data_IF_016316551490
#
_entry.id   IF_016316551490
#
_cell.length_a   1.000
_cell.length_b   1.000
_cell.length_c   1.000
_cell.angle_alpha   90.00
_cell.angle_beta   90.00
_cell.angle_gamma   90.00
#
_symmetry.space_group_name_H-M   'P 1'
#
loop_
_entity.id
_entity.type
_entity.pdbx_description
1 polymer ?
#
# COMPACT_ATOMS: atom_id res chain seq x y z
N UNK A 1 24.75 19.93 -0.64
CA UNK A 1 25.12 18.67 -1.06
C UNK A 1 24.87 17.64 -0.37
N UNK A 2 24.74 17.91 1.24
CA UNK A 2 24.56 16.83 1.99
C UNK A 2 22.85 16.14 2.31
N UNK A 3 21.99 17.14 1.76
CA UNK A 3 20.48 16.78 1.92
C UNK A 3 20.44 15.84 0.17
N UNK A 4 21.36 16.10 -0.36
CA UNK A 4 21.08 15.00 -1.74
C UNK A 4 21.82 13.37 -1.58
N UNK A 5 23.10 13.58 -0.85
CA UNK A 5 23.75 12.33 -0.86
C UNK A 5 22.72 11.51 0.35
N UNK A 6 22.29 12.00 1.36
CA UNK A 6 21.40 11.47 2.24
C UNK A 6 20.07 10.77 1.40
N UNK A 7 19.57 11.45 0.60
CA UNK A 7 18.44 11.30 -0.17
C UNK A 7 19.07 10.51 -0.74
N UNK A 8 20.43 10.25 -2.04
CA UNK A 8 20.00 8.77 -2.27
C UNK A 8 20.70 7.62 -1.84
N UNK A 9 21.56 7.70 -0.78
CA UNK A 9 21.50 6.49 0.19
C UNK A 9 20.33 5.77 0.44
N UNK A 10 19.34 6.76 1.15
CA UNK A 10 17.94 6.02 1.75
C UNK A 10 17.27 5.82 0.50
N UNK A 11 17.47 6.35 -0.54
CA UNK A 11 16.26 5.64 -1.67
C UNK A 11 17.25 4.71 -2.19
N UNK A 12 18.25 4.22 -2.35
CA UNK A 12 18.92 3.22 -2.22
C UNK A 12 19.16 1.73 -1.28
N UNK A 13 18.81 2.29 0.05
CA UNK A 13 18.62 1.32 0.84
C UNK A 13 17.51 1.25 0.96
N UNK A 14 15.97 1.93 0.86
CA UNK A 14 14.80 1.33 0.69
C UNK A 14 14.47 0.54 -0.39
N UNK A 15 15.11 0.83 -1.98
CA UNK A 15 14.91 -0.22 -2.92
C UNK A 15 15.23 -1.86 -2.74
N UNK A 16 17.08 -1.49 -2.16
CA UNK A 16 17.51 -2.86 -1.73
C UNK A 16 16.65 -4.07 -0.43
N UNK A 17 16.11 -2.93 0.47
CA UNK A 17 15.50 -3.61 1.17
C UNK A 17 13.87 -4.28 0.73
N UNK A 18 13.58 -3.59 -0.06
CA UNK A 18 12.34 -4.26 -1.06
C UNK A 18 12.40 -5.13 -1.72
N UNK A 19 13.25 -4.94 -2.82
CA UNK A 19 13.92 -6.05 -3.66
C UNK A 19 14.09 -7.26 -3.16
N UNK A 20 15.18 -7.02 -2.41
CA UNK A 20 15.71 -8.37 -1.11
C UNK A 20 15.09 -9.02 -0.64
N UNK A 21 13.80 -7.86 0.46
CA UNK A 21 12.56 -8.98 1.02
C UNK A 21 11.85 -9.77 0.05
N UNK A 22 11.13 -9.25 -1.31
CA UNK A 22 10.77 -9.61 -2.51
C UNK A 22 11.64 -11.36 -2.74
N UNK A 23 12.57 -11.20 -3.21
CA UNK A 23 13.46 -12.19 -4.00
C UNK A 23 13.97 -13.06 -2.80
N UNK A 24 13.85 -12.67 -1.20
CA UNK A 24 14.67 -13.57 -0.24
C UNK A 24 13.95 -14.75 0.00
N UNK A 25 12.60 -14.34 0.26
CA UNK A 25 11.63 -15.21 1.07
C UNK A 25 10.37 -15.19 0.81
N UNK A 26 9.21 -15.95 0.85
CA UNK A 26 7.84 -15.18 1.18
C UNK A 26 7.71 -14.75 2.42
N UNK A 27 8.37 -15.43 3.47
CA UNK A 27 8.60 -14.93 4.72
C UNK A 27 9.13 -13.44 5.33
N UNK A 28 10.05 -13.16 4.65
CA UNK A 28 10.51 -11.60 4.53
C UNK A 28 9.72 -10.81 3.30
N UNK A 29 9.47 -11.07 2.55
CA UNK A 29 7.85 -10.22 1.76
C UNK A 29 7.09 -10.26 2.85
N UNK A 30 6.28 -11.08 3.40
CA UNK A 30 4.92 -11.15 4.27
C UNK A 30 5.54 -10.41 5.63
N UNK A 31 6.57 -10.41 6.12
CA UNK A 31 7.07 -9.38 7.29
C UNK A 31 6.65 -8.09 6.91
N UNK A 32 7.87 -7.70 5.68
CA UNK A 32 7.96 -6.34 5.08
C UNK A 32 7.21 -5.96 4.86
N UNK A 33 5.70 -6.48 3.93
CA UNK A 33 5.02 -5.60 3.66
C UNK A 33 3.51 -5.52 4.96
N UNK A 34 3.52 -6.61 5.69
CA UNK A 34 2.32 -6.49 6.33
C UNK A 34 2.86 -5.25 7.78
N UNK A 35 4.54 -4.87 7.62
CA UNK A 35 5.01 -3.51 7.91
C UNK A 35 4.60 -2.46 7.30
N UNK A 36 4.99 -2.33 6.57
CA UNK A 36 4.40 -1.43 5.33
C UNK A 36 3.00 -0.51 5.50
N UNK A 37 1.68 -1.94 5.77
CA UNK A 37 0.66 -1.96 5.58
C UNK A 37 0.29 -0.89 6.62
N UNK A 38 0.61 -1.70 7.55
CA UNK A 38 1.02 -1.14 9.14
C UNK A 38 1.09 -0.15 9.19
N UNK A 39 2.37 0.84 9.03
CA UNK A 39 2.65 1.90 9.30
C UNK A 39 2.21 2.81 8.15
N UNK A 40 2.02 2.38 6.77
CA UNK A 40 1.05 3.50 6.16
C UNK A 40 -0.47 3.68 6.11
N UNK A 41 -0.94 2.83 6.98
CA UNK A 41 -2.30 3.04 7.66
C UNK A 41 -1.87 4.07 9.09
N UNK A 42 -1.07 3.84 10.18
CA UNK A 42 -0.72 4.61 10.77
C UNK A 42 -0.81 6.05 10.60
N UNK A 43 0.45 6.30 9.58
CA UNK A 43 0.27 7.18 8.98
C UNK A 43 -0.71 8.21 8.56
N UNK A 44 -1.52 7.48 7.63
CA UNK A 44 -2.92 8.03 7.64
C UNK A 44 -3.45 8.58 8.59
N UNK A 45 -3.65 7.49 9.75
CA UNK A 45 -4.38 8.10 11.05
C UNK A 45 -3.87 9.27 11.48
N UNK A 46 -2.29 9.28 11.63
CA UNK A 46 -1.69 10.60 12.05
C UNK A 46 -2.09 11.40 11.57
N UNK A 47 -2.38 11.67 9.59
CA UNK A 47 -2.68 12.71 8.95
C UNK A 47 -3.91 13.41 9.47
N UNK A 48 -4.88 12.53 9.40
CA UNK A 48 -6.36 12.42 9.86
C UNK A 48 -6.75 13.26 11.34
N UNK A 49 -6.09 12.47 11.92
CA UNK A 49 -5.99 13.11 13.64
C UNK A 49 -5.42 14.67 13.77
N UNK A 50 -4.11 15.00 13.10
CA UNK A 50 -3.81 16.17 12.53
C UNK A 50 -4.21 17.21 12.43
N UNK A 51 -5.06 16.75 11.30
CA UNK A 51 -6.06 17.35 10.29
C UNK A 51 -7.01 18.43 11.00
N UNK A 52 -7.81 17.52 11.91
CA UNK A 52 -8.81 18.02 13.08
C UNK A 52 -10.03 17.23 11.92
N UNK A 53 -10.17 16.86 10.61
CA UNK A 53 -10.85 15.97 9.92
C UNK A 53 -11.45 14.68 10.73
N UNK A 54 -11.10 13.83 11.10
CA UNK A 54 -11.33 12.61 11.95
C UNK A 54 -10.24 12.37 13.19
N UNK A 55 -10.62 11.63 13.83
CA UNK A 55 -10.33 11.54 15.17
C UNK A 55 -10.12 9.57 15.45
N UNK A 56 -9.22 9.12 14.98
CA UNK A 56 -9.15 7.94 14.80
C UNK A 56 -8.34 7.19 15.85
N UNK A 57 -8.34 5.91 15.79
CA UNK A 57 -7.51 5.02 16.99
C UNK A 57 -6.66 4.23 16.28
N UNK A 58 -5.22 4.83 16.28
CA UNK A 58 -4.04 4.93 15.20
C UNK A 58 -3.60 3.13 15.58
N UNK A 59 -3.23 2.71 16.75
CA UNK A 59 -3.02 1.72 16.73
C UNK A 59 -3.50 0.28 16.57
N UNK A 60 -5.06 0.36 17.15
CA UNK A 60 -5.89 -0.80 16.79
C UNK A 60 -6.15 -0.78 14.81
N UNK A 61 -6.64 0.47 14.22
CA UNK A 61 -6.92 0.62 12.51
C UNK A 61 -5.44 0.26 12.11
N UNK A 62 -4.32 0.26 12.68
CA UNK A 62 -2.96 -0.39 11.68
C UNK A 62 -2.73 -1.56 12.45
N UNK A 63 -2.92 -1.94 12.82
CA UNK A 63 -2.91 -3.20 13.38
C UNK A 63 -3.64 -4.32 12.30
N UNK A 64 -5.43 -3.49 12.06
CA UNK A 64 -6.08 -3.71 10.80
C UNK A 64 -5.42 -4.06 9.82
N UNK A 65 -4.70 -3.03 9.17
CA UNK A 65 -3.66 -2.86 7.45
C UNK A 65 -3.01 -4.13 7.64
N UNK A 66 -1.99 -4.81 8.76
CA UNK A 66 -1.47 -5.71 8.91
C UNK A 66 -2.10 -6.84 9.39
N UNK A 67 -3.12 -7.10 9.52
CA UNK A 67 -3.99 -7.86 10.07
C UNK A 67 -4.43 -8.54 8.53
N UNK A 68 -5.43 -7.65 8.13
CA UNK A 68 -5.79 -7.75 6.82
C UNK A 68 -4.49 -8.51 5.18
N UNK A 69 -3.40 -7.73 5.62
CA UNK A 69 -2.40 -8.41 4.56
C UNK A 69 -2.05 -9.77 4.80
N UNK A 70 -2.01 -10.01 6.30
CA UNK A 70 -1.46 -11.79 6.94
C UNK A 70 -3.00 -12.48 6.73
N UNK A 71 -3.38 -12.12 7.02
CA UNK A 71 -4.87 -12.97 6.33
C UNK A 71 -5.09 -13.36 5.05
N UNK A 72 -4.73 -12.77 4.06
CA UNK A 72 -4.73 -12.83 2.45
C UNK A 72 -3.93 -13.49 1.95
N UNK A 73 -1.91 -13.09 2.74
CA UNK A 73 -1.27 -14.10 2.72
C UNK A 73 -1.30 -15.48 3.36
N UNK A 74 -1.92 -15.86 4.24
CA UNK A 74 -2.48 -17.30 4.92
C UNK A 74 -3.55 -17.68 3.98
N UNK A 75 -3.91 -17.33 3.48
CA UNK A 75 -5.39 -17.64 2.48
C UNK A 75 -5.12 -17.80 1.05
N UNK A 76 -4.05 -17.43 0.51
CA UNK A 76 -3.30 -17.29 -0.95
C UNK A 76 -2.68 -19.07 -0.99
N UNK A 77 -1.75 -19.08 0.08
CA UNK A 77 -0.48 -19.84 0.63
C UNK A 77 -1.72 -21.31 0.59
N UNK A 78 -2.90 -21.57 0.86
CA UNK A 78 -3.88 -22.23 0.76
C UNK A 78 -3.85 -23.22 2.05
N UNK A 79 -3.06 -21.98 3.26
CA UNK A 79 -2.76 -23.08 4.52
C UNK A 79 -4.48 -22.41 5.21
N UNK A 80 -5.33 -22.16 4.84
CA UNK A 80 -6.83 -21.61 5.86
C UNK A 80 -7.34 -21.26 4.84
N UNK A 81 -8.72 -21.46 5.57
CA UNK A 81 -9.74 -21.15 4.51
C UNK A 81 -10.21 -20.10 4.96
N UNK A 82 -11.21 -19.18 4.15
CA UNK A 82 -12.04 -18.15 4.09
C UNK A 82 -12.27 -17.34 5.48
N UNK A 83 -12.16 -18.26 6.96
CA UNK A 83 -12.77 -18.42 8.44
C UNK A 83 -11.53 -17.42 8.70
N UNK A 84 -10.01 -17.27 8.27
CA UNK A 84 -9.14 -16.29 8.57
C UNK A 84 -9.39 -14.97 8.30
N UNK A 85 -10.21 -14.42 7.67
CA UNK A 85 -11.03 -13.11 8.13
C UNK A 85 -11.70 -12.88 8.93
N UNK A 86 -12.36 -13.58 9.54
CA UNK A 86 -13.06 -13.35 11.14
C UNK A 86 -12.46 -12.55 11.90
N UNK A 87 -11.63 -12.64 12.11
CA UNK A 87 -10.42 -11.96 13.31
C UNK A 87 -10.98 -10.54 12.62
N UNK A 88 -10.60 -10.16 11.40
CA UNK A 88 -10.04 -9.04 10.91
C UNK A 88 -11.33 -8.43 10.77
N UNK A 89 -12.73 -9.41 10.41
CA UNK A 89 -13.96 -8.34 10.47
C UNK A 89 -14.53 -8.46 11.79
N UNK A 90 -14.04 -9.10 12.79
CA UNK A 90 -14.23 -8.59 14.41
C UNK A 90 -13.40 -7.53 14.92
N UNK A 91 -12.22 -6.89 13.86
CA UNK A 91 -11.19 -5.91 14.60
C UNK A 91 -12.32 -4.72 13.90
N UNK A 92 -12.65 -4.40 12.87
CA UNK A 92 -13.57 -3.65 11.83
C UNK A 92 -14.56 -3.28 12.71
N UNK A 93 -15.56 -4.46 13.09
CA UNK A 93 -16.56 -4.45 13.86
C UNK A 93 -16.67 -3.57 15.48
N UNK A 94 -15.64 -4.13 16.13
CA UNK A 94 -14.75 -3.40 17.05
C UNK A 94 -14.65 -2.09 17.28
N UNK A 95 -13.82 -1.55 16.02
CA UNK A 95 -13.62 0.08 15.49
C UNK A 95 -14.99 0.85 15.80
N UNK A 96 -16.07 0.15 14.94
CA UNK A 96 -17.10 0.78 14.39
C UNK A 96 -17.86 0.80 15.96
N UNK A 97 -17.83 -0.19 16.77
CA UNK A 97 -18.93 0.10 18.05
C UNK A 97 -18.34 0.79 18.64
N UNK A 98 -17.21 1.00 19.00
CA UNK A 98 -16.20 1.63 19.97
C UNK A 98 -16.64 3.14 19.62
N UNK A 99 -16.56 3.40 18.64
CA UNK A 99 -16.39 5.00 18.31
C UNK A 99 -18.08 5.15 18.79
N UNK A 100 -19.32 4.42 19.01
CA UNK A 100 -20.64 4.78 19.63
C UNK A 100 -20.65 5.26 20.77
N UNK A 101 -19.49 4.38 21.69
CA UNK A 101 -18.84 4.79 23.05
C UNK A 101 -17.91 5.71 23.31
N UNK A 102 -17.36 6.09 22.73
CA UNK A 102 -16.08 7.03 22.37
C UNK A 102 -16.55 8.56 22.54
N UNK A 103 -17.98 8.52 22.21
CA UNK A 103 -18.28 10.56 22.04
C UNK A 103 -17.53 11.53 21.82
N UNK A 104 -16.77 10.80 20.76
CA UNK A 104 -15.52 11.60 20.01
C UNK A 104 -16.66 12.60 18.82
N UNK A 105 -16.28 13.66 18.54
CA UNK A 105 -16.59 14.55 17.50
C UNK A 105 -16.93 13.45 15.83
N UNK A 106 -17.87 14.30 14.92
CA UNK A 106 -17.97 13.59 13.76
C UNK A 106 -17.71 11.83 13.55
N UNK A 107 -18.63 11.43 14.46
CA UNK A 107 -17.93 9.73 14.16
C UNK A 107 -18.28 9.06 13.11
N UNK A 108 -19.32 9.71 12.38
CA UNK A 108 -19.49 9.24 10.27
C UNK A 108 -17.94 9.50 9.63
N UNK A 109 -17.38 10.23 10.06
CA UNK A 109 -16.41 11.06 9.26
C UNK A 109 -15.15 10.17 9.96
N UNK A 110 -14.80 9.90 11.51
CA UNK A 110 -13.90 8.50 12.15
C UNK A 110 -14.14 7.46 10.83
N UNK A 111 -15.45 6.82 11.09
CA UNK A 111 -15.99 5.42 10.51
C UNK A 111 -15.38 5.81 9.16
N UNK A 112 -15.68 6.61 8.24
CA UNK A 112 -15.43 6.82 6.79
C UNK A 112 -14.06 6.69 6.59
N UNK A 113 -13.12 7.66 7.74
CA UNK A 113 -11.87 7.38 7.37
C UNK A 113 -10.93 6.08 7.69
N UNK A 114 -11.58 5.50 8.96
CA UNK A 114 -11.31 4.53 9.47
C UNK A 114 -11.20 3.42 7.99
N UNK A 115 -12.65 3.39 7.61
CA UNK A 115 -12.65 2.10 6.76
C UNK A 115 -12.02 2.60 5.28
N UNK A 116 -11.80 3.71 4.85
CA UNK A 116 -11.03 4.70 3.88
C UNK A 116 -9.67 4.11 4.05
N UNK A 117 -9.11 4.00 5.18
CA UNK A 117 -7.58 3.74 5.75
C UNK A 117 -7.07 2.21 4.93
N UNK A 118 -8.85 1.35 5.50
CA UNK A 118 -8.26 -0.19 5.13
C UNK A 118 -8.51 -0.43 3.67
N UNK A 119 -9.49 0.49 2.53
CA UNK A 119 -10.03 0.20 1.49
C UNK A 119 -8.73 0.96 0.68
N UNK A 120 -8.02 1.39 1.35
CA UNK A 120 -7.25 2.74 0.08
C UNK A 120 -5.89 2.34 0.07
N UNK A 121 -5.55 2.22 1.31
CA UNK A 121 -4.20 1.46 1.71
C UNK A 121 -4.27 0.22 2.46
N UNK A 122 -4.42 -0.08 2.97
CA UNK A 122 -4.34 -1.74 3.65
C UNK A 122 -4.77 -3.08 2.70
N UNK A 123 -5.92 -2.51 1.66
CA UNK A 123 -6.30 -3.30 0.95
C UNK A 123 -4.99 -3.55 -0.05
N UNK A 124 -4.73 -2.73 -1.33
CA UNK A 124 -3.89 -2.41 -2.15
C UNK A 124 -2.39 -3.69 -2.04
N UNK A 125 -1.75 -3.23 -0.51
CA UNK A 125 -0.60 -3.82 -0.17
C UNK A 125 -1.46 -5.47 -0.08
N UNK A 126 -2.38 -5.85 0.47
CA UNK A 126 -2.83 -6.95 0.82
C UNK A 126 -3.41 -7.63 -0.34
N UNK A 127 -2.92 -7.22 -1.33
CA UNK A 127 -3.48 -7.44 -2.73
C UNK A 127 -2.46 -8.02 -3.52
N UNK A 128 -1.36 -7.63 -2.65
CA UNK A 128 0.08 -8.10 -3.66
C UNK A 128 0.20 -9.82 -3.66
N UNK A 129 0.28 -10.27 -2.19
CA UNK A 129 -0.58 -11.51 -1.82
C UNK A 129 -0.70 -12.57 -3.29
N UNK A 130 -1.64 -11.63 -4.27
CA UNK A 130 -2.57 -12.64 -5.17
C UNK A 130 -1.64 -12.64 -6.38
N UNK A 131 -0.79 -11.98 -6.37
CA UNK A 131 0.54 -12.20 -7.74
C UNK A 131 1.30 -12.68 -6.98
N UNK A 132 1.72 -12.65 -5.74
CA UNK A 132 3.14 -13.13 -5.22
C UNK A 132 2.77 -14.62 -4.79
N UNK A 133 1.66 -14.91 -4.47
CA UNK A 133 1.14 -16.19 -4.68
C UNK A 133 0.26 -16.93 -5.57
N UNK A 134 0.83 -18.22 -6.68
CA UNK A 134 0.39 -18.28 -8.32
C UNK A 134 -0.14 -20.17 -7.16
N UNK A 135 -1.19 -20.44 -7.84
CA UNK A 135 -1.57 -21.95 -8.13
C UNK A 135 -1.58 -22.67 -9.30
N UNK A 136 -0.37 -23.35 -9.16
CA UNK A 136 -0.16 -24.38 -10.52
C UNK A 136 -1.15 -25.44 -10.09
N UNK A 137 -2.39 -25.26 -11.61
CA UNK A 137 -3.58 -26.16 -11.13
C UNK A 137 -3.25 -27.62 -11.81
N UNK A 138 -2.37 -28.22 -12.39
CA UNK A 138 -1.55 -29.28 -12.93
C UNK A 138 -1.01 -30.02 -11.42
N UNK A 139 -0.21 -29.25 -10.74
CA UNK A 139 -0.19 -30.24 -9.13
C UNK A 139 -0.60 -30.08 -8.05
N UNK A 140 -2.00 -28.77 -8.18
CA UNK A 140 -2.50 -28.74 -6.98
C UNK A 140 -1.75 -28.11 -5.98
N UNK A 141 -0.65 -27.63 -6.57
CA UNK A 141 0.86 -26.77 -5.09
C UNK A 141 0.08 -25.10 -5.52
N UNK A 142 0.71 -24.79 -4.36
CA UNK A 142 1.08 -23.46 -4.07
C UNK A 142 2.17 -23.02 -4.27
N UNK A 143 2.86 -22.33 -5.33
CA UNK A 143 4.08 -21.30 -5.53
C UNK A 143 4.07 -19.98 -5.23
N UNK A 144 4.94 -19.90 -4.51
CA UNK A 144 5.87 -18.46 -4.52
C UNK A 144 6.12 -17.82 -5.51
N UNK A 145 6.07 -16.62 -5.91
CA UNK A 145 6.31 -15.84 -7.51
C UNK A 145 6.99 -14.65 -6.76
N UNK A 146 8.28 -14.45 -7.10
CA UNK A 146 8.45 -12.97 -6.34
C UNK A 146 9.04 -12.20 -7.90
N UNK A 147 8.60 -12.67 -9.01
CA UNK A 147 8.57 -12.13 -10.00
C UNK A 147 7.40 -10.76 -10.52
N UNK A 148 6.30 -10.93 -10.26
CA UNK A 148 4.77 -10.52 -10.31
C UNK A 148 4.92 -9.63 -9.55
N UNK A 149 5.25 -9.20 -7.48
CA UNK A 149 5.01 -8.57 -7.72
C UNK A 149 6.48 -7.19 -7.58
N UNK A 150 7.76 -7.96 -7.73
CA UNK A 150 8.89 -6.72 -8.33
C UNK A 150 8.21 -6.03 -9.50
N UNK A 151 7.87 -6.97 -10.42
CA UNK A 151 7.31 -6.27 -12.03
C UNK A 151 6.31 -5.09 -11.49
N UNK A 152 5.59 -5.19 -10.88
CA UNK A 152 4.54 -3.75 -10.35
C UNK A 152 5.18 -2.91 -10.01
N UNK A 153 6.46 -2.99 -8.91
CA UNK A 153 7.51 -1.78 -8.30
C UNK A 153 8.34 -1.34 -9.76
N UNK A 154 8.51 -2.20 -10.36
CA UNK A 154 9.26 -1.53 -11.38
C UNK A 154 8.52 -0.67 -12.52
N UNK A 155 7.46 -1.70 -12.81
CA UNK A 155 6.72 -0.75 -13.67
C UNK A 155 5.75 0.63 -13.25
N UNK A 156 5.78 0.71 -11.76
CA UNK A 156 5.41 1.89 -11.02
C UNK A 156 7.13 3.25 -11.26
N UNK A 157 8.38 2.51 -10.43
CA UNK A 157 9.26 3.15 -11.29
C UNK A 157 9.83 3.90 -12.16
N UNK A 158 9.52 3.29 -13.47
CA UNK A 158 9.39 3.40 -15.06
C UNK A 158 8.38 4.69 -15.16
N UNK A 159 7.24 4.37 -14.88
CA UNK A 159 5.96 4.99 -14.78
C UNK A 159 6.41 6.23 -14.31
N UNK A 160 7.22 6.61 -12.79
CA UNK A 160 7.31 8.44 -12.18
C UNK A 160 8.98 8.65 -12.77
N UNK A 161 9.68 7.93 -13.39
CA UNK A 161 10.43 8.19 -13.81
C UNK A 161 10.18 8.99 -15.56
N UNK A 162 9.80 8.07 -15.82
CA UNK A 162 8.81 8.81 -17.21
C UNK A 162 8.29 10.09 -17.46
N UNK A 163 7.07 9.46 -16.03
CA UNK A 163 6.59 10.87 -16.20
C UNK A 163 7.10 11.97 -15.55
N UNK A 164 8.24 11.99 -14.76
CA UNK A 164 8.98 13.38 -14.19
C UNK A 164 9.85 13.77 -15.66
N UNK A 165 10.45 12.99 -16.46
CA UNK A 165 11.82 13.23 -17.20
C UNK A 165 10.29 13.85 -18.92
N UNK A 166 10.02 13.58 -19.22
CA UNK A 166 8.98 13.91 -20.09
C UNK A 166 8.08 15.10 -19.70
N UNK A 167 7.83 15.27 -18.62
CA UNK A 167 7.07 16.37 -17.69
C UNK A 167 7.89 17.61 -17.16
N UNK A 168 9.04 16.89 -17.33
CA UNK A 168 10.38 18.35 -16.99
C UNK A 168 10.55 18.89 -18.62
N UNK A 169 10.39 18.23 -19.15
CA UNK A 169 11.26 18.58 -20.43
C UNK A 169 10.41 18.95 -21.48
N UNK A 170 8.87 18.33 -21.87
CA UNK A 170 7.51 19.22 -22.58
C UNK A 170 6.46 19.50 -21.94
N UNK A 171 6.29 19.18 -20.62
CA UNK A 171 5.03 19.01 -20.03
C UNK A 171 4.77 20.83 -20.30
N UNK A 172 3.39 20.80 -20.90
CA UNK A 172 2.79 22.29 -21.33
C UNK A 172 1.04 22.01 -20.70
N UNK A 173 0.39 21.54 -20.82
CA UNK A 173 -0.59 20.75 -20.58
C UNK A 173 -1.15 20.33 -18.90
N UNK A 174 -1.15 21.16 -18.08
CA UNK A 174 -1.51 20.58 -16.68
C UNK A 174 -2.69 20.04 -16.44
N UNK A 175 -2.47 18.52 -16.01
CA UNK A 175 -3.31 17.69 -15.46
C UNK A 175 -4.61 18.02 -14.40
N UNK A 176 -4.10 18.45 -13.42
CA UNK A 176 -4.99 18.82 -12.19
C UNK A 176 -4.51 20.10 -11.52
N UNK A 177 -4.20 21.31 -12.36
CA UNK A 177 -3.73 22.77 -11.45
C UNK A 177 -4.13 22.29 -9.73
N UNK A 178 -5.67 21.97 -9.33
CA UNK A 178 -6.22 22.09 -7.92
C UNK A 178 -5.25 21.50 -7.24
N UNK A 179 -5.11 20.17 -7.40
CA UNK A 179 -4.46 18.78 -6.77
C UNK A 179 -3.36 18.83 -6.98
N UNK A 180 -2.33 18.75 -8.07
CA UNK A 180 -1.23 18.85 -7.93
C UNK A 180 -0.63 19.79 -9.34
N UNK A 181 -0.17 21.25 -9.16
CA UNK A 181 0.14 21.82 -10.37
C UNK A 181 1.08 21.50 -10.71
N UNK A 182 2.11 20.34 -10.17
CA UNK A 182 2.96 20.40 -11.49
C UNK A 182 3.27 18.99 -12.14
N UNK A 183 2.19 18.32 -12.15
CA UNK A 183 1.51 17.39 -13.21
C UNK A 183 1.21 17.29 -14.33
N UNK A 184 1.76 17.04 -15.58
CA UNK A 184 1.17 17.60 -16.91
C UNK A 184 0.57 16.28 -17.59
N UNK A 185 -0.40 16.02 -18.73
CA UNK A 185 -0.54 15.06 -19.52
C UNK A 185 0.32 14.74 -20.11
N UNK A 186 0.97 15.62 -21.10
CA UNK A 186 2.40 15.10 -21.47
C UNK A 186 3.42 14.04 -20.73
N UNK A 187 3.87 14.32 -19.48
CA UNK A 187 4.60 13.31 -18.35
C UNK A 187 3.55 12.20 -18.18
N UNK A 188 2.42 12.58 -18.36
CA UNK A 188 1.28 11.32 -17.68
C UNK A 188 1.24 10.34 -18.78
N UNK A 189 1.09 10.78 -19.64
CA UNK A 189 1.74 9.63 -21.35
C UNK A 189 3.23 8.98 -21.54
N UNK A 190 4.08 10.04 -20.96
CA UNK A 190 5.75 10.02 -21.17
C UNK A 190 5.88 8.69 -20.42
N UNK A 191 5.49 8.78 -19.17
CA UNK A 191 5.33 7.36 -17.68
C UNK A 191 4.38 6.47 -17.96
N UNK A 192 3.04 6.27 -18.93
CA UNK A 192 2.62 4.97 -19.60
C UNK A 192 3.22 4.80 -20.96
N UNK A 193 3.64 5.24 -21.64
CA UNK A 193 4.78 4.28 -22.77
C UNK A 193 5.88 4.12 -21.96
N UNK A 194 6.59 4.72 -21.43
CA UNK A 194 7.78 4.24 -20.81
C UNK A 194 8.07 2.68 -19.87
N UNK A 195 6.49 2.68 -19.47
CA UNK A 195 6.10 1.60 -18.35
C UNK A 195 6.00 0.28 -19.23
N UNK A 196 5.18 0.45 -20.86
CA UNK A 196 4.89 -0.71 -21.65
C UNK A 196 6.11 -0.75 -22.37
N UNK A 197 6.99 0.04 -22.74
CA UNK A 197 8.23 0.08 -23.63
C UNK A 197 9.24 -1.31 -22.79
#
# INVERSE_FOLDING_TARGET
MKNFITRAITGVLFVGVLVGSILYSPISFGILFALIAALSVNEFCHLMNVSGEAVLNRPVTSLGGAFLFLALMTYCIGGSDSRVFLPYLGLLLYLMIAELYLKRPNPLANWACTMLSQLYIALPFALLNVLAFQQNPAEGSVSFNPILPLALFVFLWLSDTGAYCVGSLIGKHRLFERISPKKSWEGSIGGGVLSIA
#
